data_IF_536924898089
#
_entry.id   IF_536924898089
#
_cell.length_a   1.000
_cell.length_b   1.000
_cell.length_c   1.000
_cell.angle_alpha   90.00
_cell.angle_beta   90.00
_cell.angle_gamma   90.00
#
_symmetry.space_group_name_H-M   'P 1'
#
loop_
_entity.id
_entity.type
_entity.pdbx_description
1 polymer ?
#
# COMPACT_ATOMS: atom_id res chain seq x y z
N UNK A 1 -31.65 23.67 66.31
CA UNK A 1 -30.88 22.91 64.58
C UNK A 1 -29.86 22.59 64.77
N UNK A 2 -28.97 21.17 64.67
CA UNK A 2 -27.91 21.09 64.50
C UNK A 2 -27.27 21.20 62.46
N UNK A 3 -26.44 21.63 62.04
CA UNK A 3 -26.12 21.17 61.00
C UNK A 3 -25.41 20.68 60.62
N UNK A 4 -25.08 19.31 59.96
CA UNK A 4 -24.47 18.49 59.81
C UNK A 4 -23.33 19.06 58.54
N UNK A 5 -22.44 19.12 58.71
CA UNK A 5 -21.06 19.50 57.84
C UNK A 5 -20.76 17.86 57.84
N UNK A 6 -20.91 17.98 55.94
CA UNK A 6 -20.43 16.54 55.48
C UNK A 6 -19.09 17.00 54.46
N UNK A 7 -17.95 16.47 55.26
CA UNK A 7 -16.58 16.53 54.41
C UNK A 7 -16.35 15.63 53.38
N UNK A 8 -16.75 15.96 51.96
CA UNK A 8 -16.20 14.76 51.50
C UNK A 8 -14.68 14.89 50.78
N UNK A 9 -13.88 13.91 51.86
CA UNK A 9 -12.78 13.73 51.13
C UNK A 9 -12.31 13.32 49.94
N UNK A 10 -12.43 14.15 48.27
CA UNK A 10 -11.77 13.09 47.31
C UNK A 10 -10.69 13.10 47.05
N UNK A 11 -10.71 11.30 46.68
CA UNK A 11 -9.10 10.81 46.71
C UNK A 11 -9.35 11.08 45.59
N UNK A 12 -8.30 11.68 44.73
CA UNK A 12 -7.87 11.82 43.61
C UNK A 12 -7.15 10.62 42.87
N UNK A 13 -7.53 9.53 42.21
CA UNK A 13 -7.04 8.15 41.83
C UNK A 13 -5.90 8.44 40.76
N UNK A 14 -4.84 8.88 41.01
CA UNK A 14 -3.67 8.85 39.65
C UNK A 14 -3.57 8.41 38.68
N UNK A 15 -4.87 8.06 37.67
CA UNK A 15 -4.48 7.05 36.82
C UNK A 15 -2.81 7.19 35.69
N UNK A 16 -1.77 6.46 36.26
CA UNK A 16 -1.14 6.61 35.55
C UNK A 16 -1.27 5.63 34.39
N UNK A 17 -1.42 6.39 33.41
CA UNK A 17 -1.69 5.88 31.69
C UNK A 17 -0.25 5.71 31.82
N UNK A 18 0.07 4.22 31.54
CA UNK A 18 1.52 3.47 30.79
C UNK A 18 1.16 3.52 29.53
N UNK A 19 1.86 4.65 29.50
CA UNK A 19 2.05 4.78 27.67
C UNK A 19 2.97 3.70 27.45
N UNK A 20 1.76 2.75 26.23
CA UNK A 20 2.81 1.39 26.06
C UNK A 20 3.89 1.54 24.55
N UNK A 21 5.24 1.68 25.04
CA UNK A 21 6.08 1.68 23.92
C UNK A 21 5.57 1.18 23.06
N UNK A 22 5.26 2.23 21.41
CA UNK A 22 4.82 1.22 20.19
C UNK A 22 5.62 0.76 19.92
N UNK A 23 5.32 -0.57 19.59
CA UNK A 23 6.06 -2.11 18.84
C UNK A 23 6.63 -1.52 17.73
N UNK A 24 8.09 -1.85 17.74
CA UNK A 24 8.62 -1.94 15.84
C UNK A 24 7.78 -2.59 15.33
N UNK A 25 7.40 -2.20 14.18
CA UNK A 25 6.57 -2.65 13.06
C UNK A 25 7.44 -2.69 11.79
N UNK A 26 6.86 -3.69 10.57
CA UNK A 26 7.38 -3.95 9.82
C UNK A 26 6.92 -4.15 8.38
N UNK A 27 6.82 -3.46 7.12
CA UNK A 27 5.92 -3.50 6.07
C UNK A 27 6.72 -3.98 5.29
N UNK A 28 6.28 -4.95 4.39
CA UNK A 28 6.92 -5.74 3.66
C UNK A 28 5.92 -5.80 2.24
N UNK A 29 6.19 -5.13 1.09
CA UNK A 29 5.62 -5.07 -0.40
C UNK A 29 6.98 -5.91 -1.36
N UNK A 30 5.76 -7.19 -1.85
CA UNK A 30 6.15 -7.86 -3.15
C UNK A 30 5.97 -7.04 -4.93
N UNK A 31 6.90 -6.50 -5.40
CA UNK A 31 7.34 -5.98 -6.84
C UNK A 31 7.25 -6.96 -7.62
N UNK A 32 6.41 -6.40 -8.81
CA UNK A 32 6.80 -6.89 -10.70
C UNK A 32 5.55 -8.05 -10.17
N UNK A 33 4.89 -8.38 -10.04
CA UNK A 33 3.75 -9.05 -9.98
C UNK A 33 2.52 -9.00 -11.13
N UNK A 34 2.51 -9.87 -11.87
CA UNK A 34 1.33 -9.27 -12.97
C UNK A 34 1.54 -10.10 -14.27
N UNK A 35 2.60 -10.61 -14.68
CA UNK A 35 3.08 -11.30 -15.66
C UNK A 35 2.79 -12.90 -15.68
N UNK A 36 2.93 -13.30 -14.71
CA UNK A 36 2.83 -15.14 -14.47
C UNK A 36 1.93 -14.90 -13.34
N UNK A 37 1.03 -16.03 -14.09
CA UNK A 37 -0.22 -16.14 -12.65
C UNK A 37 0.35 -16.93 -11.87
N UNK A 38 0.99 -18.74 -12.04
CA UNK A 38 1.28 -18.95 -10.83
C UNK A 38 2.35 -18.54 -10.00
N UNK A 39 3.25 -17.49 -10.19
CA UNK A 39 4.27 -16.85 -9.32
C UNK A 39 3.54 -15.71 -8.97
N UNK A 40 2.45 -14.93 -9.38
CA UNK A 40 1.67 -14.00 -8.80
C UNK A 40 0.54 -14.76 -7.44
N UNK A 41 0.15 -16.32 -7.60
CA UNK A 41 -0.70 -16.25 -6.48
C UNK A 41 0.18 -17.11 -5.56
N UNK A 42 1.54 -17.07 -5.79
CA UNK A 42 2.42 -17.95 -4.94
C UNK A 42 2.64 -16.44 -3.96
N UNK A 43 3.31 -15.34 -4.62
CA UNK A 43 3.05 -13.90 -3.72
C UNK A 43 1.99 -13.78 -3.07
N UNK A 44 0.77 -14.14 -3.69
CA UNK A 44 -1.10 -13.82 -2.73
C UNK A 44 -0.53 -14.37 -1.44
N UNK A 45 -0.14 -15.93 -1.94
CA UNK A 45 -0.63 -17.09 -0.86
C UNK A 45 0.95 -17.03 0.54
N UNK A 46 1.38 -15.81 0.80
CA UNK A 46 2.72 -15.72 1.54
C UNK A 46 2.34 -15.19 2.99
N UNK A 47 2.63 -16.03 3.90
CA UNK A 47 1.95 -15.74 5.56
C UNK A 47 2.21 -14.85 5.55
N UNK A 48 1.25 -14.03 6.30
CA UNK A 48 1.26 -12.83 6.92
C UNK A 48 0.48 -11.34 6.63
N UNK A 49 1.09 -10.23 6.60
CA UNK A 49 0.51 -9.22 6.10
C UNK A 49 1.75 -8.79 4.74
N UNK A 50 1.70 -8.99 3.79
CA UNK A 50 2.63 -8.29 3.07
C UNK A 50 1.43 -8.03 1.60
N UNK A 51 1.46 -6.79 1.41
CA UNK A 51 1.28 -5.65 -0.33
C UNK A 51 1.97 -6.66 -1.02
N UNK A 52 0.82 -6.28 -2.14
CA UNK A 52 1.41 -7.60 -2.90
C UNK A 52 1.05 -5.76 -4.36
N UNK A 53 2.31 -5.47 -4.66
CA UNK A 53 2.35 -4.47 -6.02
C UNK A 53 2.61 -5.06 -7.43
N UNK A 54 1.57 -4.75 -8.38
CA UNK A 54 1.46 -4.97 -9.74
C UNK A 54 1.67 -4.50 -10.82
N UNK A 55 2.57 -4.97 -11.63
CA UNK A 55 2.94 -3.80 -12.54
C UNK A 55 1.65 -3.85 -13.64
N UNK A 56 0.98 -2.23 -14.29
CA UNK A 56 0.01 -2.25 -14.90
C UNK A 56 0.16 -2.83 -16.56
N UNK A 57 -1.22 -3.23 -17.00
CA UNK A 57 -1.22 -3.52 -18.09
C UNK A 57 -0.22 -5.13 -18.24
N UNK A 58 -0.45 -5.92 -17.81
CA UNK A 58 0.82 -7.58 -17.86
C UNK A 58 -0.82 -8.61 -17.93
N UNK A 59 -0.54 -9.23 -18.70
CA UNK A 59 -1.57 -10.25 -18.52
C UNK A 59 -2.63 -10.63 -17.54
N UNK A 60 -1.98 -10.68 -16.24
CA UNK A 60 -2.74 -11.11 -15.54
C UNK A 60 -2.63 -9.90 -13.99
N UNK A 61 -2.44 -8.57 -14.49
CA UNK A 61 -2.44 -7.55 -13.58
C UNK A 61 -3.89 -7.68 -12.65
N UNK A 62 -5.49 -7.16 -13.50
CA UNK A 62 -6.67 -7.29 -12.95
C UNK A 62 -6.94 -8.39 -12.45
N UNK A 63 -6.49 -9.73 -12.57
CA UNK A 63 -6.96 -11.08 -12.15
C UNK A 63 -6.52 -10.89 -11.24
N UNK A 64 -4.92 -10.79 -10.55
CA UNK A 64 -4.36 -11.19 -9.56
C UNK A 64 -4.17 -10.00 -8.62
N UNK A 65 -4.76 -8.56 -8.97
CA UNK A 65 -5.27 -7.53 -7.94
C UNK A 65 -6.56 -7.99 -7.04
N UNK A 66 -7.47 -8.36 -7.92
CA UNK A 66 -8.40 -8.99 -7.43
C UNK A 66 -8.78 -10.54 -6.55
N UNK A 67 -7.58 -11.19 -7.10
CA UNK A 67 -7.28 -12.56 -6.18
C UNK A 67 -6.73 -12.12 -4.69
N UNK A 68 -5.69 -10.44 -4.91
CA UNK A 68 -5.10 -10.78 -3.88
C UNK A 68 -6.24 -9.57 -2.44
N UNK A 69 -6.73 -8.75 -2.93
CA UNK A 69 -7.58 -8.21 -2.48
C UNK A 69 -8.58 -9.24 -1.72
N UNK A 70 -9.21 -10.25 -2.80
CA UNK A 70 -9.96 -11.08 -1.64
C UNK A 70 -9.37 -12.19 -1.16
N UNK A 71 -7.93 -11.73 -0.95
CA UNK A 71 -7.14 -12.38 -0.09
C UNK A 71 -7.12 -12.05 1.43
N UNK A 72 -7.58 -11.23 1.45
CA UNK A 72 -7.02 -9.93 2.27
C UNK A 72 -5.31 -9.06 2.42
N UNK A 73 -4.72 -9.08 0.91
CA UNK A 73 -3.54 -8.58 0.79
C UNK A 73 -4.12 -7.18 0.69
N UNK A 74 -3.10 -6.34 0.70
CA UNK A 74 -2.95 -4.69 0.66
C UNK A 74 -2.49 -4.76 -1.11
N UNK A 75 -3.24 -3.86 -1.57
CA UNK A 75 -2.74 -4.10 -3.68
C UNK A 75 -2.17 -2.69 -3.75
N UNK A 76 -0.86 -2.65 -4.38
CA UNK A 76 -0.66 -1.59 -4.86
C UNK A 76 -0.01 -1.40 -6.64
N UNK A 77 -0.14 -0.62 -7.41
CA UNK A 77 0.09 -0.36 -8.41
C UNK A 77 2.05 0.00 -8.46
N UNK A 78 2.45 -0.82 -9.29
CA UNK A 78 3.94 -0.73 -9.32
C UNK A 78 4.05 -0.29 -10.79
N UNK A 79 4.15 1.19 -10.52
CA UNK A 79 4.08 2.37 -11.69
C UNK A 79 5.63 2.00 -12.09
N UNK A 80 5.48 1.85 -13.77
CA UNK A 80 7.07 1.72 -14.57
C UNK A 80 7.80 3.59 -14.44
N UNK A 81 8.98 3.73 -14.05
CA UNK A 81 9.53 4.98 -14.57
C UNK A 81 11.06 5.20 -14.81
N UNK A 82 11.04 6.22 -15.83
CA UNK A 82 12.09 6.20 -16.87
C UNK A 82 13.53 5.72 -15.84
N UNK A 83 14.66 5.77 -16.56
CA UNK A 83 16.20 5.69 -15.17
C UNK A 83 17.05 6.46 -16.00
N UNK A 84 17.62 6.80 -15.51
CA UNK A 84 19.21 7.53 -15.99
C UNK A 84 19.57 6.91 -16.86
N UNK A 85 19.77 5.55 -16.83
CA UNK A 85 20.74 4.87 -17.81
C UNK A 85 19.95 4.18 -19.16
N UNK A 86 18.48 5.23 -18.95
CA UNK A 86 17.72 4.35 -20.20
C UNK A 86 17.33 3.59 -20.64
N UNK A 87 16.98 2.62 -19.49
CA UNK A 87 16.39 1.38 -19.44
C UNK A 87 14.98 1.35 -20.26
N UNK A 88 14.65 0.03 -21.28
CA UNK A 88 13.09 -0.50 -21.84
C UNK A 88 12.21 -0.01 -20.38
N UNK A 89 11.33 1.28 -20.58
CA UNK A 89 10.27 1.22 -19.93
C UNK A 89 8.93 0.35 -20.48
N UNK A 90 8.53 -0.17 -19.65
CA UNK A 90 7.26 -1.41 -19.87
C UNK A 90 5.57 -0.73 -20.08
N UNK A 91 4.69 -0.70 -20.60
CA UNK A 91 3.94 -0.30 -20.84
C UNK A 91 3.23 0.30 -19.51
N UNK A 92 3.01 1.68 -19.35
CA UNK A 92 2.27 2.57 -18.69
C UNK A 92 3.39 3.73 -17.94
N UNK A 93 4.17 3.19 -18.71
CA UNK A 93 5.90 3.90 -18.27
C UNK A 93 5.97 5.70 -18.42
N UNK A 94 6.79 6.25 -17.05
CA UNK A 94 6.68 7.66 -17.28
C UNK A 94 7.97 7.96 -17.28
N UNK A 95 7.58 9.08 -18.14
CA UNK A 95 9.29 9.86 -18.16
C UNK A 95 9.14 11.46 -18.24
N UNK A 96 10.45 11.90 -18.55
CA UNK A 96 10.36 13.63 -17.67
C UNK A 96 9.98 14.10 -18.79
N UNK A 97 10.56 13.76 -20.14
CA UNK A 97 9.78 14.46 -21.61
C UNK A 97 7.93 14.23 -21.62
N UNK A 98 7.37 14.08 -20.66
CA UNK A 98 5.46 13.43 -20.61
C UNK A 98 5.25 15.42 -20.85
N UNK A 99 4.05 15.44 -21.37
CA UNK A 99 3.52 16.81 -20.83
C UNK A 99 2.81 16.38 -19.65
N UNK A 100 2.41 16.90 -19.13
CA UNK A 100 1.44 17.04 -17.28
C UNK A 100 0.14 16.25 -17.76
N UNK A 101 -0.40 16.39 -19.05
CA UNK A 101 -1.61 15.85 -19.71
C UNK A 101 -1.55 14.26 -19.33
N UNK A 102 -0.08 14.13 -20.18
CA UNK A 102 0.30 12.68 -20.62
C UNK A 102 0.68 11.61 -19.68
N UNK A 103 1.24 12.75 -18.74
CA UNK A 103 1.87 11.86 -17.62
C UNK A 103 0.39 11.43 -16.69
N UNK A 104 -0.44 11.80 -16.12
CA UNK A 104 -1.19 12.08 -15.35
C UNK A 104 -2.05 10.77 -16.11
N UNK A 105 -2.50 10.53 -17.41
CA UNK A 105 -3.78 9.71 -17.97
C UNK A 105 -2.70 8.74 -18.09
N UNK A 106 -1.19 8.92 -17.91
CA UNK A 106 -1.04 7.28 -17.85
C UNK A 106 -1.09 6.78 -16.59
N UNK A 107 -0.94 7.48 -15.30
CA UNK A 107 -1.31 6.84 -14.27
C UNK A 107 -2.48 6.46 -14.02
N UNK A 108 -3.65 7.30 -14.57
CA UNK A 108 -5.33 6.79 -14.40
C UNK A 108 -5.22 5.56 -15.48
N UNK A 109 -4.91 5.58 -16.55
CA UNK A 109 -4.88 4.29 -17.11
C UNK A 109 -4.37 2.90 -16.49
N UNK A 110 -3.20 2.94 -16.06
CA UNK A 110 -2.05 2.39 -15.02
C UNK A 110 -3.03 1.90 -13.96
N UNK A 111 -3.82 2.66 -13.24
CA UNK A 111 -5.02 2.38 -12.12
C UNK A 111 -5.86 1.51 -12.53
N UNK A 112 -6.36 1.73 -13.62
CA UNK A 112 -7.58 1.07 -14.07
C UNK A 112 -7.33 -0.50 -14.47
N UNK A 113 -5.89 -0.99 -14.95
CA UNK A 113 -5.59 -2.18 -14.77
C UNK A 113 -4.93 -3.31 -13.55
N UNK A 114 -5.02 -2.41 -12.57
CA UNK A 114 -5.25 -2.68 -10.44
C UNK A 114 -5.93 -2.17 -9.92
N UNK A 115 -7.29 -3.10 -10.32
CA UNK A 115 -8.40 -2.82 -9.06
C UNK A 115 -8.03 -2.87 -7.97
N UNK A 116 -8.62 -2.27 -7.01
CA UNK A 116 -8.46 -2.50 -5.17
C UNK A 116 -6.85 -1.98 -5.26
N UNK A 117 -6.31 -0.95 -6.13
CA UNK A 117 -5.10 -0.72 -5.59
C UNK A 117 -5.92 0.59 -4.32
N UNK A 118 -4.76 0.67 -3.07
CA UNK A 118 -4.75 1.74 -2.55
C UNK A 118 -3.74 2.71 -1.91
N UNK A 119 -2.66 2.67 -2.88
CA UNK A 119 -0.86 2.66 -2.92
C UNK A 119 -0.02 3.16 -4.40
N UNK A 120 0.82 3.31 -4.59
CA UNK A 120 1.52 3.41 -5.90
C UNK A 120 3.21 2.81 -5.35
N UNK A 121 3.95 2.05 -5.46
CA UNK A 121 5.17 2.14 -5.83
C UNK A 121 5.57 1.92 -6.71
N UNK A 122 7.24 2.87 -7.42
CA UNK A 122 7.77 2.88 -8.46
C UNK A 122 8.43 1.60 -8.83
N UNK A 123 8.35 0.99 -9.88
CA UNK A 123 9.36 0.28 -10.58
C UNK A 123 10.42 1.03 -11.52
N UNK A 124 11.52 1.21 -10.94
CA UNK A 124 13.11 1.72 -11.33
C UNK A 124 12.54 3.38 -11.14
N UNK A 125 13.36 4.19 -11.71
CA UNK A 125 12.63 5.66 -11.48
C UNK A 125 13.95 6.08 -10.53
N UNK A 126 14.88 6.25 -11.42
CA UNK A 126 16.60 6.94 -10.41
C UNK A 126 16.76 7.68 -11.26
#
# INVERSE_FOLDING_TARGET
>A
MKQFVWVFCSVMAIVHCVQAAERPVIGIIIDDVGRNLQTGRMAINLPGDVAISLLPHRPYSERLAKEAAAAGKEVMLHLPMETLNGDRLGPGGLTMEMSKHTYLKSIYDSLQTVPEAVGINNHMGS
#
